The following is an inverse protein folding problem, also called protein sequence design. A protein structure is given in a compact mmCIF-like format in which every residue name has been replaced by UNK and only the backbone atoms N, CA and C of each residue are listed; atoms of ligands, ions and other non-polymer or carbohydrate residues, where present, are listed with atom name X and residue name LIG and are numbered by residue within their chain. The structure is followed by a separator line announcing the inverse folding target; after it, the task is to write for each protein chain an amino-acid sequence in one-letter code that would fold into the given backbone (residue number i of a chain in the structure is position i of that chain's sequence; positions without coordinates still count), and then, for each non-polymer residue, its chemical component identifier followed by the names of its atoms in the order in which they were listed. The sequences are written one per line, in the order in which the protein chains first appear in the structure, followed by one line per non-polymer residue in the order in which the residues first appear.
data_IF_207463102555
#
_entry.id   IF_207463102555
#
_cell.length_a   1.000
_cell.length_b   1.000
_cell.length_c   1.000
_cell.angle_alpha   90.00
_cell.angle_beta   90.00
_cell.angle_gamma   90.00
#
_symmetry.space_group_name_H-M   'P 1'
#
loop_
_entity.id
_entity.type
_entity.pdbx_description
1 polymer ?
#
# COMPACT_ATOMS: atom_id res chain seq x y z
N UNK A 1 66.76 -13.50 -2.41
CA UNK A 1 65.42 -13.30 -1.52
C UNK A 1 64.21 -13.11 -1.86
N UNK A 2 63.08 -14.05 -2.48
CA UNK A 2 62.34 -13.63 -3.36
C UNK A 2 60.76 -14.10 -2.37
N UNK A 3 59.80 -13.03 -2.06
CA UNK A 3 58.76 -13.19 -1.72
C UNK A 3 57.37 -12.53 -2.09
N UNK A 4 56.76 -13.35 -2.11
CA UNK A 4 55.83 -13.78 -3.56
C UNK A 4 54.69 -12.75 -3.02
N UNK A 5 54.50 -12.89 -4.25
CA UNK A 5 52.92 -11.42 -4.39
C UNK A 5 51.53 -12.46 -4.10
N UNK A 6 51.26 -12.63 -2.67
CA UNK A 6 49.98 -12.86 -2.87
C UNK A 6 48.85 -11.70 -3.68
N UNK A 7 48.44 -11.92 -4.78
CA UNK A 7 46.54 -11.55 -5.23
C UNK A 7 45.84 -12.47 -4.89
N UNK A 8 45.00 -11.76 -3.73
CA UNK A 8 43.67 -12.36 -3.53
C UNK A 8 42.82 -11.59 -4.46
N UNK A 9 42.69 -12.40 -5.85
CA UNK A 9 41.56 -11.92 -6.58
C UNK A 9 39.91 -12.10 -5.29
N UNK A 10 39.39 -10.88 -4.60
CA UNK A 10 38.61 -10.67 -4.57
C UNK A 10 37.14 -11.15 -5.84
N UNK A 11 36.58 -12.11 -6.50
CA UNK A 11 35.99 -12.38 -6.85
C UNK A 11 34.18 -11.26 -6.37
N UNK A 12 33.87 -10.28 -7.13
CA UNK A 12 32.85 -9.54 -6.52
C UNK A 12 31.79 -10.28 -7.65
N UNK A 13 31.31 -10.87 -7.30
CA UNK A 13 29.70 -11.94 -7.24
C UNK A 13 28.83 -10.92 -7.45
N UNK A 14 28.71 -9.39 -7.80
CA UNK A 14 28.34 -8.37 -8.06
C UNK A 14 26.51 -9.42 -8.71
N UNK A 15 26.34 -9.95 -7.77
CA UNK A 15 24.83 -10.37 -8.85
C UNK A 15 23.75 -8.98 -8.77
N UNK A 16 23.80 -9.02 -9.91
CA UNK A 16 23.03 -7.62 -10.80
C UNK A 16 21.86 -7.77 -9.83
N UNK A 17 21.02 -6.95 -9.41
CA UNK A 17 19.64 -6.90 -9.27
C UNK A 17 19.23 -6.53 -10.22
N UNK A 18 17.94 -7.77 -10.77
CA UNK A 18 17.30 -7.38 -11.92
C UNK A 18 15.76 -6.37 -11.63
N UNK A 19 16.21 -5.36 -11.61
CA UNK A 19 14.78 -4.34 -11.58
C UNK A 19 14.39 -4.51 -13.01
N UNK A 20 12.44 -5.11 -12.45
CA UNK A 20 11.96 -4.85 -13.91
C UNK A 20 11.57 -2.95 -13.94
N UNK A 21 11.39 -2.34 -14.91
CA UNK A 21 11.40 -1.44 -15.49
C UNK A 21 9.99 -1.41 -16.52
N UNK A 22 8.93 -0.73 -15.88
CA UNK A 22 7.43 -0.98 -16.79
C UNK A 22 7.56 1.19 -16.83
N UNK A 23 6.75 1.41 -18.12
CA UNK A 23 6.55 2.66 -18.51
C UNK A 23 4.82 2.72 -18.18
N UNK A 24 4.30 4.01 -17.10
CA UNK A 24 2.57 4.10 -17.94
C UNK A 24 2.21 3.63 -18.84
N UNK A 25 1.21 3.48 -19.71
CA UNK A 25 0.77 3.19 -20.80
C UNK A 25 0.58 4.34 -21.33
N UNK A 26 1.02 4.58 -22.88
CA UNK A 26 1.11 5.53 -23.72
C UNK A 26 -0.06 6.54 -24.24
N UNK A 27 -1.32 5.66 -23.85
CA UNK A 27 -2.17 6.31 -24.16
C UNK A 27 -2.77 7.03 -22.75
N UNK A 28 -2.69 6.79 -21.64
CA UNK A 28 -2.87 7.98 -20.85
C UNK A 28 -2.23 9.29 -21.32
N UNK A 29 -1.14 9.31 -22.03
CA UNK A 29 -0.42 10.55 -22.45
C UNK A 29 -1.27 11.32 -23.55
N UNK A 30 -2.03 10.39 -24.53
CA UNK A 30 -2.35 10.60 -25.48
C UNK A 30 -3.89 11.30 -25.60
N UNK A 31 -4.87 10.42 -25.14
CA UNK A 31 -6.15 10.43 -25.34
C UNK A 31 -6.80 11.90 -25.20
N UNK A 32 -6.23 12.62 -24.79
CA UNK A 32 -7.13 13.87 -24.20
C UNK A 32 -6.07 15.16 -25.04
N UNK A 33 -5.59 14.83 -25.79
CA UNK A 33 -4.15 16.18 -26.16
C UNK A 33 -3.03 16.44 -25.29
N UNK A 34 -1.95 16.46 -25.63
CA UNK A 34 -0.52 16.63 -25.01
C UNK A 34 -0.19 17.16 -23.63
N UNK A 35 -0.74 16.28 -22.91
CA UNK A 35 -0.56 16.48 -21.07
C UNK A 35 0.27 15.58 -20.52
N UNK A 36 1.27 15.55 -20.55
CA UNK A 36 1.92 14.43 -20.15
C UNK A 36 1.45 13.75 -18.55
N UNK A 37 1.05 13.08 -18.05
CA UNK A 37 0.53 12.44 -17.02
C UNK A 37 1.92 12.85 -15.87
N UNK A 38 1.82 14.02 -14.75
CA UNK A 38 3.00 14.56 -14.18
C UNK A 38 3.16 13.36 -13.27
N UNK A 39 4.39 12.73 -12.74
CA UNK A 39 4.12 12.04 -11.24
C UNK A 39 3.62 12.42 -10.22
N UNK A 40 3.44 13.38 -9.80
CA UNK A 40 2.78 14.28 -9.07
C UNK A 40 0.76 13.81 -8.91
N UNK A 41 0.79 13.35 -9.90
CA UNK A 41 -0.51 12.71 -10.22
C UNK A 41 -1.03 11.49 -9.75
N UNK A 42 0.34 10.63 -9.80
CA UNK A 42 0.15 9.00 -9.14
C UNK A 42 -0.17 9.57 -7.56
N UNK A 43 -1.32 9.01 -6.89
CA UNK A 43 -1.64 8.77 -5.66
C UNK A 43 -1.18 7.79 -5.22
N UNK A 44 -1.68 6.74 -5.56
CA UNK A 44 -1.42 5.41 -4.89
C UNK A 44 -0.42 3.77 -5.57
N UNK A 45 0.12 3.23 -5.18
CA UNK A 45 0.94 2.84 -6.18
C UNK A 45 0.75 0.88 -4.95
N UNK A 46 0.37 0.19 -5.39
CA UNK A 46 0.30 -1.33 -5.10
C UNK A 46 0.98 -2.48 -5.88
N UNK A 47 1.33 -3.05 -4.50
CA UNK A 47 2.18 -4.49 -5.66
C UNK A 47 1.43 -5.50 -5.47
N UNK A 48 0.69 -6.47 -6.87
CA UNK A 48 -0.09 -7.53 -5.68
C UNK A 48 0.38 -9.01 -7.10
N UNK A 49 -0.28 -10.18 -6.21
CA UNK A 49 -0.02 -11.52 -6.96
C UNK A 49 -1.15 -12.24 -7.03
N UNK A 50 -1.60 -12.45 -8.50
CA UNK A 50 -2.93 -13.15 -8.90
C UNK A 50 -2.59 -14.53 -8.86
N UNK A 51 -2.69 -15.30 -8.01
CA UNK A 51 -2.69 -16.45 -8.19
C UNK A 51 -3.19 -17.33 -9.19
N UNK A 52 -4.81 -17.05 -9.82
CA UNK A 52 -5.13 -17.99 -10.67
C UNK A 52 -4.29 -17.83 -12.22
N UNK A 53 -3.74 -16.61 -12.66
CA UNK A 53 -2.74 -16.25 -13.39
C UNK A 53 -1.20 -16.31 -13.11
N UNK A 54 -1.17 -16.90 -11.85
CA UNK A 54 0.39 -16.75 -11.47
C UNK A 54 1.28 -15.20 -11.66
N UNK A 55 0.71 -14.66 -11.79
CA UNK A 55 1.06 -12.94 -12.04
C UNK A 55 1.46 -12.12 -11.36
N UNK A 56 2.77 -11.19 -11.17
CA UNK A 56 2.50 -10.27 -10.46
C UNK A 56 2.08 -9.31 -11.09
N UNK A 57 1.39 -8.33 -10.58
CA UNK A 57 0.03 -7.01 -10.95
C UNK A 57 0.76 -5.63 -9.76
N UNK A 58 0.66 -4.91 -10.56
CA UNK A 58 0.99 -3.42 -10.49
C UNK A 58 -0.67 -3.05 -9.93
N UNK A 59 -1.17 -2.33 -9.38
CA UNK A 59 -2.49 -1.43 -9.11
C UNK A 59 -1.25 0.21 -9.26
N UNK A 60 -2.00 0.85 -10.46
CA UNK A 60 -1.75 2.71 -10.01
C UNK A 60 -2.95 3.03 -10.11
N UNK A 61 -3.47 4.05 -9.17
CA UNK A 61 -4.25 4.97 -9.05
C UNK A 61 -3.94 6.39 -9.07
N UNK A 62 -4.56 7.57 -9.58
CA UNK A 62 -4.31 8.76 -10.34
C UNK A 62 -5.00 9.32 -10.05
N UNK A 63 -4.85 10.47 -10.11
CA UNK A 63 -5.97 11.85 -10.50
C UNK A 63 -5.20 12.48 -11.14
N UNK A 64 -6.26 13.25 -12.19
CA UNK A 64 -6.74 13.77 -13.38
C UNK A 64 -7.60 14.87 -13.56
N UNK A 65 -7.42 16.24 -13.45
CA UNK A 65 -8.49 17.19 -13.40
C UNK A 65 -9.35 16.71 -11.81
N UNK A 66 -10.80 16.67 -12.36
CA UNK A 66 -11.47 16.31 -10.93
C UNK A 66 -12.10 15.16 -10.92
N UNK A 67 -11.36 14.00 -11.94
CA UNK A 67 -11.67 12.61 -11.75
C UNK A 67 -10.28 11.93 -11.16
N UNK A 68 -10.53 11.22 -10.83
CA UNK A 68 -10.01 9.73 -10.46
C UNK A 68 -10.14 8.11 -11.31
N UNK A 69 -9.01 7.74 -11.19
CA UNK A 69 -8.53 6.68 -12.44
C UNK A 69 -7.49 5.32 -11.67
N UNK A 70 -7.66 4.52 -12.07
CA UNK A 70 -6.89 3.24 -11.55
C UNK A 70 -6.84 2.23 -12.68
N UNK A 71 -5.41 1.75 -12.97
CA UNK A 71 -5.05 1.28 -13.86
C UNK A 71 -4.22 -0.38 -13.26
N UNK A 72 -3.97 -1.29 -13.51
CA UNK A 72 -3.23 -2.55 -13.19
C UNK A 72 -2.61 -2.85 -14.63
N UNK A 73 -1.50 -3.01 -14.29
CA UNK A 73 -0.19 -3.48 -15.39
C UNK A 73 0.11 -5.25 -15.03
N UNK A 74 -0.19 -5.75 -15.89
CA UNK A 74 0.45 -7.57 -15.85
C UNK A 74 1.68 -7.24 -16.08
N UNK A 75 2.40 -8.27 -15.33
CA UNK A 75 3.58 -8.11 -15.52
C UNK A 75 4.29 -9.58 -16.92
N UNK A 76 3.55 -10.18 -16.66
CA UNK A 76 3.74 -12.19 -17.69
C UNK A 76 3.06 -10.87 -19.00
N UNK A 77 1.82 -10.59 -19.20
CA UNK A 77 0.93 -10.24 -20.54
C UNK A 77 1.84 -8.81 -20.85
N UNK A 78 2.31 -8.14 -20.02
CA UNK A 78 3.16 -7.23 -20.40
C UNK A 78 1.90 -6.01 -20.99
N UNK A 79 1.03 -5.86 -20.56
CA UNK A 79 -0.30 -5.02 -20.68
C UNK A 79 -0.76 -4.64 -19.08
N UNK A 80 -1.70 -3.50 -20.10
CA UNK A 80 -2.92 -2.81 -19.03
C UNK A 80 -4.35 -2.47 -19.50
N UNK A 81 -4.58 -2.85 -18.36
CA UNK A 81 -6.11 -2.75 -18.03
C UNK A 81 -6.77 -1.76 -16.89
N UNK A 82 -7.63 -0.87 -17.21
CA UNK A 82 -8.51 -0.16 -16.51
C UNK A 82 -9.32 -0.73 -15.39
N UNK A 83 -9.33 0.09 -13.84
CA UNK A 83 -10.20 -0.54 -13.01
C UNK A 83 -10.67 0.53 -12.30
N UNK A 84 -11.60 -0.14 -11.76
CA UNK A 84 -12.56 1.11 -11.01
C UNK A 84 -12.08 1.20 -9.42
N UNK A 85 -11.83 2.47 -9.32
CA UNK A 85 -11.15 3.25 -8.28
C UNK A 85 -12.30 3.95 -7.30
N UNK A 86 -12.27 3.92 -5.55
CA UNK A 86 -12.94 4.54 -4.85
C UNK A 86 -12.86 6.11 -5.09
N UNK A 87 -13.73 6.33 -4.51
CA UNK A 87 -13.29 8.51 -4.34
C UNK A 87 -12.49 8.47 -3.14
N UNK A 88 -12.97 7.09 -2.22
CA UNK A 88 -12.64 7.33 -0.58
C UNK A 88 -10.80 7.29 -0.26
N UNK A 89 -10.29 6.74 -1.53
CA UNK A 89 -8.90 6.51 -1.80
C UNK A 89 -8.31 7.66 -2.41
N UNK A 90 -8.58 8.72 -2.34
CA UNK A 90 -8.28 10.17 -3.58
C UNK A 90 -8.49 11.52 -2.13
N UNK A 91 -9.10 11.22 -1.15
CA UNK A 91 -9.43 11.93 -0.23
C UNK A 91 -8.41 13.59 0.42
N UNK A 92 -7.23 12.68 0.28
CA UNK A 92 -5.70 13.03 0.85
C UNK A 92 -4.92 13.54 -0.37
N UNK A 93 -4.76 14.72 -0.76
CA UNK A 93 -3.43 14.50 -2.11
C UNK A 93 -2.21 14.40 -1.82
N UNK A 94 -2.02 13.38 -0.66
CA UNK A 94 -0.66 13.06 -0.60
C UNK A 94 -0.53 11.46 -1.00
N UNK A 95 0.50 11.72 -2.39
CA UNK A 95 0.87 10.11 -2.43
C UNK A 95 0.81 9.02 -1.68
N UNK A 96 0.38 7.73 -1.65
CA UNK A 96 -0.01 6.30 -0.41
C UNK A 96 1.05 4.94 -0.70
N UNK A 97 1.64 4.66 -0.26
CA UNK A 97 2.34 3.28 -0.67
C UNK A 97 1.26 2.53 0.11
N UNK A 98 0.70 1.91 -0.07
CA UNK A 98 0.31 0.40 0.48
C UNK A 98 1.17 0.18 1.67
N UNK A 99 0.50 0.42 3.07
CA UNK A 99 0.60 -0.19 4.35
C UNK A 99 0.93 -1.30 4.52
N UNK A 100 0.40 -2.28 3.99
CA UNK A 100 0.42 -3.71 4.07
C UNK A 100 0.16 -4.75 2.85
N UNK A 101 0.85 -5.79 3.08
CA UNK A 101 0.61 -6.48 1.56
C UNK A 101 0.07 -7.83 2.88
N UNK A 102 -1.41 -8.31 2.02
CA UNK A 102 -1.78 -9.42 3.29
C UNK A 102 -2.68 -10.33 2.04
N UNK A 103 -2.12 -12.24 2.10
CA UNK A 103 -3.00 -12.84 1.33
C UNK A 103 -2.63 -12.59 -0.32
N UNK A 104 -1.56 -11.72 -0.67
CA UNK A 104 -1.08 -11.48 -2.00
C UNK A 104 -2.19 -9.78 -2.72
N UNK A 105 -2.82 -9.26 -1.69
CA UNK A 105 -3.67 -7.92 -1.72
C UNK A 105 -2.50 -6.67 -1.04
N UNK A 106 -2.65 -5.54 -1.63
CA UNK A 106 -1.93 -4.51 -1.22
C UNK A 106 -3.91 -3.67 -0.29
N UNK A 107 -3.06 -2.73 0.93
CA UNK A 107 -3.98 -1.90 2.08
C UNK A 107 -3.44 -1.00 1.96
N UNK A 108 -4.37 -0.19 1.91
CA UNK A 108 -4.13 1.31 2.67
C UNK A 108 -4.92 1.43 3.58
N UNK A 109 -4.08 2.58 3.92
CA UNK A 109 -4.70 3.27 5.54
C UNK A 109 -5.24 4.78 5.39
N UNK A 110 -6.14 5.42 5.61
CA UNK A 110 -6.30 6.61 6.12
C UNK A 110 -7.12 6.76 7.15
N UNK A 111 -6.33 8.09 7.71
CA UNK A 111 -6.45 8.68 8.94
C UNK A 111 -7.48 9.94 8.80
N UNK A 112 -8.47 9.30 9.92
CA UNK A 112 -9.43 10.74 10.30
C UNK A 112 -10.04 10.81 11.29
N UNK A 113 -9.87 11.62 12.06
CA UNK A 113 -10.60 11.85 13.02
C UNK A 113 -12.22 12.69 13.21
N UNK A 114 -12.93 11.89 14.15
CA UNK A 114 -14.04 12.16 14.51
C UNK A 114 -13.74 13.16 16.33
N UNK A 115 -14.39 13.95 16.88
CA UNK A 115 -14.65 14.66 17.80
C UNK A 115 -13.97 13.83 18.73
N UNK A 116 -14.76 12.56 19.45
CA UNK A 116 -14.39 11.70 20.09
C UNK A 116 -13.29 10.59 19.97
N UNK A 117 -13.29 10.42 18.46
CA UNK A 117 -13.16 9.65 18.23
C UNK A 117 -11.31 9.31 17.32
N UNK A 118 -10.77 8.89 16.98
CA UNK A 118 -9.41 8.52 16.11
C UNK A 118 -10.31 6.82 15.01
N UNK A 119 -10.66 7.60 13.93
CA UNK A 119 -10.78 6.12 13.12
C UNK A 119 -9.56 6.10 11.93
N UNK A 120 -9.28 5.03 11.68
CA UNK A 120 -8.54 4.21 10.56
C UNK A 120 -9.20 3.76 9.17
N UNK A 121 -9.57 4.07 8.14
CA UNK A 121 -10.17 3.42 7.26
C UNK A 121 -9.30 2.55 6.78
N UNK A 122 -9.96 1.43 6.14
CA UNK A 122 -8.37 0.41 5.22
C UNK A 122 -9.63 0.24 3.98
N UNK A 123 -8.78 0.44 3.05
CA UNK A 123 -9.32 -0.32 1.51
C UNK A 123 -7.96 -0.88 0.86
N UNK A 124 -8.60 -1.96 0.58
CA UNK A 124 -7.80 -3.17 -0.13
C UNK A 124 -8.01 -2.81 -1.77
N UNK A 125 -6.78 -3.59 -2.46
CA UNK A 125 -7.00 -4.02 -3.66
C UNK A 125 -7.51 -5.49 -3.90
N UNK A 126 -8.62 -5.69 -4.17
CA UNK A 126 -8.55 -7.34 -3.76
C UNK A 126 -8.71 -7.84 -5.52
N UNK A 127 -7.55 -8.76 -5.82
CA UNK A 127 -6.71 -9.21 -7.13
C UNK A 127 -7.87 -10.53 -7.63
N UNK A 128 -8.97 -11.30 -6.61
CA UNK A 128 -9.42 -12.22 -7.63
C UNK A 128 -10.64 -11.43 -8.70
N UNK A 129 -11.06 -9.68 -8.22
CA UNK A 129 -12.17 -9.49 -8.81
C UNK A 129 -11.73 -7.96 -9.38
N UNK A 130 -10.37 -7.80 -9.28
CA UNK A 130 -9.35 -6.17 -9.96
C UNK A 130 -10.54 -5.47 -9.33
N UNK A 131 -10.58 -5.23 -8.20
CA UNK A 131 -11.29 -3.77 -7.66
C UNK A 131 -11.13 -3.35 -5.81
N UNK A 132 -11.16 -2.38 -5.85
CA UNK A 132 -11.27 -1.59 -4.42
C UNK A 132 -12.25 -2.07 -3.73
N UNK A 133 -12.09 -2.77 -2.60
CA UNK A 133 -13.24 -2.64 -1.33
C UNK A 133 -12.84 -1.98 -0.09
N UNK A 134 -13.59 -0.84 0.31
CA UNK A 134 -13.57 -0.55 1.92
C UNK A 134 -13.65 -1.64 2.49
N UNK A 135 -12.36 -1.71 3.24
CA UNK A 135 -13.33 -2.61 4.81
C UNK A 135 -13.94 -2.05 5.89
N UNK A 136 -14.32 -2.52 7.42
CA UNK A 136 -14.57 -2.04 8.11
C UNK A 136 -13.31 -0.92 9.08
N UNK A 137 -14.35 0.16 9.53
CA UNK A 137 -13.25 0.80 10.09
C UNK A 137 -13.01 0.63 11.19
N UNK A 138 -11.95 1.00 11.60
CA UNK A 138 -10.99 0.52 13.21
C UNK A 138 -11.39 1.98 13.88
N UNK A 139 -12.01 1.76 15.03
CA UNK A 139 -12.35 3.11 15.56
C UNK A 139 -11.90 3.00 17.16
N UNK A 140 -11.08 3.91 17.93
CA UNK A 140 -10.53 3.58 19.35
C UNK A 140 -10.65 5.27 19.80
N UNK A 141 -11.40 5.36 21.07
CA UNK A 141 -10.61 6.33 21.54
C UNK A 141 -9.70 7.72 21.37
N UNK A 142 -9.58 8.27 21.37
CA UNK A 142 -8.84 9.24 21.00
C UNK A 142 -7.89 9.13 22.57
N UNK A 143 -6.49 8.35 22.48
CA UNK A 143 -6.04 8.05 23.66
C UNK A 143 -5.22 9.30 23.69
N UNK A 144 -5.12 10.26 25.02
CA UNK A 144 -5.27 10.94 25.50
C UNK A 144 -4.23 12.47 24.96
N UNK A 145 -5.01 13.31 24.39
CA UNK A 145 -4.34 14.65 24.15
C UNK A 145 -2.82 14.62 23.74
N UNK A 146 -2.30 13.41 23.10
CA UNK A 146 -0.86 13.10 22.95
C UNK A 146 -0.93 12.76 21.78
N UNK A 147 -1.99 12.27 20.64
CA UNK A 147 -1.92 11.29 19.18
C UNK A 147 -1.69 10.72 19.71
N UNK A 148 -2.54 9.39 19.41
CA UNK A 148 -2.62 7.84 18.97
C UNK A 148 -2.04 8.22 17.44
N UNK A 149 -0.66 7.37 17.44
CA UNK A 149 -0.19 6.56 15.42
C UNK A 149 -1.27 5.36 15.80
N UNK A 150 -1.56 4.83 14.66
CA UNK A 150 -1.91 3.46 14.40
C UNK A 150 -0.69 2.68 13.03
N UNK A 151 -0.69 1.62 13.27
CA UNK A 151 -0.02 0.76 11.99
C UNK A 151 -0.82 -0.38 11.82
N UNK A 152 -1.25 -0.44 11.14
CA UNK A 152 -1.26 -1.82 10.08
C UNK A 152 -0.57 -2.69 9.74
N UNK A 153 -0.80 -4.14 10.25
CA UNK A 153 0.37 -5.16 9.93
C UNK A 153 -0.37 -6.29 9.69
N UNK A 154 0.06 -6.76 8.86
CA UNK A 154 -0.32 -8.64 8.71
C UNK A 154 0.80 -9.13 9.38
N UNK A 155 -0.19 -9.49 10.77
CA UNK A 155 0.08 -10.72 12.06
C UNK A 155 -0.24 -12.10 11.58
N UNK A 156 0.20 -13.45 11.06
CA UNK A 156 -0.25 -14.65 11.35
C UNK A 156 -1.63 -14.42 10.50
N UNK A 157 -0.81 -14.10 9.22
CA UNK A 157 -2.12 -13.90 7.95
C UNK A 157 -3.79 -13.15 8.43
N UNK A 158 -3.80 -12.29 9.19
CA UNK A 158 -4.40 -11.68 9.71
C UNK A 158 -4.19 -10.28 9.50
N UNK A 159 -4.91 -9.27 9.72
CA UNK A 159 -5.18 -7.66 9.17
C UNK A 159 -5.34 -7.48 10.80
N UNK A 160 -4.21 -6.60 11.27
CA UNK A 160 -4.22 -6.17 12.85
C UNK A 160 -3.65 -4.89 12.82
N UNK A 161 -4.16 -4.09 13.59
CA UNK A 161 -3.49 -2.71 13.57
C UNK A 161 -3.17 -2.45 15.30
N UNK A 162 -1.65 -1.64 14.99
CA UNK A 162 -0.88 -1.60 16.36
C UNK A 162 -1.08 -0.07 16.39
N UNK A 163 -2.38 0.18 17.54
CA UNK A 163 -1.85 1.53 18.47
C UNK A 163 -1.43 1.78 19.32
N UNK A 164 -0.89 3.24 19.15
CA UNK A 164 0.32 3.49 20.33
C UNK A 164 0.54 4.90 20.20
N UNK A 165 0.70 5.46 21.56
CA UNK A 165 0.90 6.78 21.96
C UNK A 165 2.05 7.44 21.62
N UNK A 166 2.35 8.44 21.24
CA UNK A 166 3.15 9.28 20.52
C UNK A 166 3.92 10.15 21.50
N UNK A 167 3.57 10.50 22.72
CA UNK A 167 4.40 11.45 23.58
C UNK A 167 4.22 10.63 24.99
N UNK A 168 5.35 11.13 25.37
CA UNK A 168 6.11 11.69 27.18
C UNK A 168 5.20 10.85 28.30
N UNK A 169 4.34 10.05 28.10
CA UNK A 169 3.75 9.15 29.41
C UNK A 169 5.03 8.59 29.97
N UNK A 170 5.40 8.17 31.55
CA UNK A 170 6.40 7.52 31.73
C UNK A 170 6.05 5.96 31.67
N UNK A 171 4.65 5.51 31.19
CA UNK A 171 4.50 4.24 30.68
C UNK A 171 3.59 4.21 29.22
N UNK A 172 4.23 3.99 28.16
CA UNK A 172 3.20 4.50 27.10
C UNK A 172 2.57 2.87 26.74
N UNK A 173 1.55 3.48 26.44
CA UNK A 173 0.25 2.26 26.01
C UNK A 173 0.33 1.79 24.39
N UNK A 174 0.21 0.51 24.89
CA UNK A 174 1.03 -0.32 22.98
C UNK A 174 -0.70 -1.12 23.08
N UNK A 175 -1.83 -0.67 22.33
CA UNK A 175 -2.93 -1.64 22.13
C UNK A 175 -2.69 -2.67 20.91
N UNK A 176 -2.71 -3.80 20.79
CA UNK A 176 -2.95 -4.32 19.24
C UNK A 176 -4.18 -4.96 18.97
N UNK A 177 -5.38 -4.79 17.97
CA UNK A 177 -6.28 -5.25 17.61
C UNK A 177 -5.98 -6.39 16.32
N UNK A 178 -7.29 -7.06 16.25
CA UNK A 178 -7.03 -8.22 15.45
C UNK A 178 -8.61 -7.93 14.64
N UNK A 179 -8.70 -7.73 13.29
CA UNK A 179 -10.03 -8.09 12.47
C UNK A 179 -9.65 -9.24 12.30
N UNK A 180 -11.36 -10.10 13.02
CA UNK A 180 -11.83 -11.56 12.96
C UNK A 180 -11.99 -11.91 11.65
N UNK A 181 -12.66 -11.54 10.80
CA UNK A 181 -13.27 -11.24 9.19
C UNK A 181 -13.54 -10.03 9.36
N UNK A 182 -13.28 -10.10 7.60
CA UNK A 182 -13.57 -9.13 6.98
C UNK A 182 -14.71 -8.41 6.69
N UNK A 183 -16.59 -9.37 6.84
CA UNK A 183 -17.42 -9.60 6.99
C UNK A 183 -18.04 -8.78 7.89
N UNK A 184 -17.83 -9.20 9.55
CA UNK A 184 -18.37 -9.06 10.88
C UNK A 184 -17.98 -7.84 10.76
N UNK A 185 -16.87 -7.14 10.52
CA UNK A 185 -15.84 -6.20 10.75
C UNK A 185 -15.65 -5.73 12.89
N UNK A 186 -15.55 -7.00 12.99
CA UNK A 186 -15.18 -6.65 14.82
C UNK A 186 -13.57 -6.65 14.70
N UNK A 187 -12.97 -5.76 15.39
CA UNK A 187 -11.81 -5.72 15.82
C UNK A 187 -11.45 -6.00 17.31
N UNK A 188 -11.09 -7.17 17.37
CA UNK A 188 -10.67 -8.13 18.85
C UNK A 188 -9.35 -7.27 19.59
N UNK A 189 -9.39 -6.95 20.23
CA UNK A 189 -7.74 -6.70 21.53
C UNK A 189 -7.20 -8.34 21.30
N UNK A 190 -6.04 -8.24 21.18
CA UNK A 190 -5.41 -9.47 21.38
C UNK A 190 -4.20 -9.68 22.69
#
# INVERSE_FOLDING_TARGET
MSERKRKVAMSKNTTMRKSIHFSLPPNLVNDLGNVNLDLNDINNVGLCFDLGSADYEVVVCYKRLESNYGILYSFTKNSWKDVTVLDSLFVNDSSQTPTVLLNDCPYWTKHSSDDQFLLLSIIKFDVADDSFKSLPQFHTYRIHDGGASYQLMNINNKLSVLAYENKRRASPVIDVFCLEDEKSGVWNPI
#
